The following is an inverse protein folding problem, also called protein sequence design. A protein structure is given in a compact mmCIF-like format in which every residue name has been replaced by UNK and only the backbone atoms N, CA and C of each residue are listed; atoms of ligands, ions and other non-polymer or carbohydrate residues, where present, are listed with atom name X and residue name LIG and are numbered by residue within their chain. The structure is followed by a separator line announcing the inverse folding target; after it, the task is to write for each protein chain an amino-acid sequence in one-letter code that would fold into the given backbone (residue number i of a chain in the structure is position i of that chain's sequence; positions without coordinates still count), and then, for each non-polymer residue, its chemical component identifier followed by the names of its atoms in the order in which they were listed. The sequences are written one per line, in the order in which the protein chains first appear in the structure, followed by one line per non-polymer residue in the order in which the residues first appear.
data_IF_043370401188
#
_entry.id   IF_043370401188
#
_cell.length_a   1.000
_cell.length_b   1.000
_cell.length_c   1.000
_cell.angle_alpha   90.00
_cell.angle_beta   90.00
_cell.angle_gamma   90.00
#
_symmetry.space_group_name_H-M   'P 1'
#
loop_
_entity.id
_entity.type
_entity.pdbx_description
1 polymer ?
#
# COMPACT_ATOMS: atom_id res chain seq x y z
N UNK A 1 5.77 4.90 2.13
CA UNK A 1 5.74 3.52 2.88
C UNK A 1 6.79 3.54 3.94
N UNK A 2 6.57 3.34 5.72
CA UNK A 2 7.50 3.54 6.38
C UNK A 2 7.61 1.88 6.81
N UNK A 3 6.78 1.58 6.87
CA UNK A 3 6.98 -0.25 7.91
C UNK A 3 6.04 -1.29 6.75
N UNK A 4 5.96 -2.28 7.28
CA UNK A 4 5.04 -3.94 6.60
C UNK A 4 5.12 -4.81 7.85
N UNK A 5 4.22 -4.87 7.63
CA UNK A 5 3.89 -6.36 8.39
C UNK A 5 2.94 -7.38 7.88
N UNK A 6 2.51 -8.40 8.37
CA UNK A 6 1.53 -9.84 7.60
C UNK A 6 0.26 -9.78 8.76
N UNK A 7 -0.64 -9.55 7.93
CA UNK A 7 -1.80 -10.14 8.94
C UNK A 7 -1.98 -11.83 9.04
N UNK A 8 -3.05 -11.47 10.11
CA UNK A 8 -3.40 -12.90 10.19
C UNK A 8 -3.35 -14.50 9.49
N UNK A 9 -4.17 -13.52 7.97
CA UNK A 9 -3.87 -14.59 7.10
C UNK A 9 -2.46 -14.71 6.18
N UNK A 10 -1.46 -13.96 6.68
CA UNK A 10 0.08 -13.97 5.84
C UNK A 10 -0.43 -13.12 4.77
N UNK A 11 -1.43 -12.40 4.79
CA UNK A 11 -1.17 -10.89 3.49
C UNK A 11 -0.20 -9.88 4.38
N UNK A 12 1.00 -9.30 2.98
CA UNK A 12 1.64 -8.26 3.43
C UNK A 12 0.67 -7.17 3.36
N UNK A 13 0.87 -6.47 4.48
CA UNK A 13 0.10 -5.00 4.95
C UNK A 13 1.22 -3.97 4.78
N UNK A 14 1.07 -2.96 4.06
CA UNK A 14 2.52 -1.74 4.14
C UNK A 14 1.55 -0.42 5.46
N UNK A 15 2.61 0.10 6.33
CA UNK A 15 2.14 1.15 7.21
C UNK A 15 2.68 2.50 6.20
N UNK A 16 1.86 3.40 5.82
CA UNK A 16 1.80 4.50 5.08
C UNK A 16 2.07 5.68 6.49
N UNK A 17 3.02 7.01 5.69
CA UNK A 17 3.36 7.39 6.37
C UNK A 17 1.86 9.03 7.03
N UNK A 18 1.37 8.34 6.28
CA UNK A 18 -0.19 9.12 6.45
C UNK A 18 -0.84 8.65 7.74
N UNK A 19 -0.55 7.50 8.37
CA UNK A 19 -1.21 6.53 9.32
C UNK A 19 -2.20 5.69 8.74
N UNK A 20 -2.33 5.81 7.14
CA UNK A 20 -3.31 4.81 6.86
C UNK A 20 -2.49 3.22 6.95
N UNK A 21 -3.00 1.73 6.23
CA UNK A 21 -2.67 0.77 6.05
C UNK A 21 -2.97 0.54 4.38
N UNK A 22 -2.60 -0.16 3.90
CA UNK A 22 -2.95 -0.78 2.83
C UNK A 22 -2.02 -2.15 2.19
N UNK A 23 -3.20 -2.92 2.24
CA UNK A 23 -2.72 -4.25 1.67
C UNK A 23 -2.13 -4.36 0.46
N UNK A 24 -1.13 -5.75 0.32
CA UNK A 24 -0.33 -5.36 -0.82
C UNK A 24 -0.43 -6.81 -1.11
N UNK A 25 -1.46 -7.22 -2.14
CA UNK A 25 -2.35 -8.19 -2.58
C UNK A 25 -1.28 -8.14 -4.38
N UNK A 26 -0.57 -10.03 -4.83
CA UNK A 26 0.10 -9.51 -5.48
C UNK A 26 -1.24 -10.98 -6.85
N UNK A 27 -2.27 -10.28 -6.85
CA UNK A 27 -3.58 -11.29 -8.16
C UNK A 27 -3.61 -11.17 -9.14
N UNK A 28 -2.26 -11.44 -10.35
CA UNK A 28 -2.48 -11.32 -11.62
C UNK A 28 -4.09 -12.33 -11.90
N UNK A 29 -4.86 -11.90 -13.31
CA UNK A 29 -3.95 -10.42 -13.84
C UNK A 29 -4.62 -8.93 -13.41
N UNK A 30 -5.30 -9.16 -12.62
CA UNK A 30 -6.39 -7.93 -11.57
C UNK A 30 -5.62 -7.06 -11.06
N UNK A 31 -4.29 -7.39 -10.23
CA UNK A 31 -3.19 -6.49 -9.17
C UNK A 31 -2.03 -7.39 -9.83
N UNK A 32 -1.07 -6.75 -10.11
CA UNK A 32 0.35 -7.36 -10.58
C UNK A 32 1.12 -6.25 -9.19
N UNK A 33 1.27 -7.05 -8.13
CA UNK A 33 2.43 -6.70 -7.43
C UNK A 33 3.99 -7.44 -6.76
N UNK A 34 4.53 -7.99 -8.07
CA UNK A 34 5.43 -9.02 -7.77
C UNK A 34 6.95 -8.61 -6.90
N UNK A 35 6.96 -7.47 -6.90
CA UNK A 35 7.89 -7.03 -5.60
C UNK A 35 7.51 -7.70 -4.21
N UNK A 36 6.00 -8.06 -3.86
CA UNK A 36 5.65 -7.83 -2.62
C UNK A 36 6.38 -9.29 -2.03
N UNK A 37 6.47 -10.18 -3.50
CA UNK A 37 7.06 -11.68 -3.14
C UNK A 37 8.38 -12.02 -2.24
N UNK A 38 9.11 -11.17 -3.13
CA UNK A 38 10.51 -11.34 -2.39
C UNK A 38 11.16 -10.06 -1.65
N UNK A 39 11.66 -10.32 -0.48
CA UNK A 39 11.71 -9.45 0.62
C UNK A 39 12.94 -8.78 0.63
N UNK A 40 13.92 -8.84 -0.29
CA UNK A 40 14.57 -7.59 -0.87
C UNK A 40 14.39 -6.58 -1.68
N UNK A 41 13.10 -6.50 -2.35
CA UNK A 41 12.24 -5.90 -3.52
C UNK A 41 11.27 -5.16 -2.38
N UNK A 42 10.70 -5.93 -1.51
CA UNK A 42 9.94 -5.31 -0.51
C UNK A 42 10.87 -4.26 0.29
N UNK A 43 12.08 -4.28 1.02
CA UNK A 43 13.17 -3.72 1.82
C UNK A 43 12.98 -2.51 1.00
N UNK A 44 13.18 -2.47 -0.76
CA UNK A 44 13.46 -1.74 -1.43
C UNK A 44 12.54 -0.26 -1.22
N UNK A 45 11.37 -0.77 -1.35
CA UNK A 45 10.36 0.11 -1.44
C UNK A 45 9.88 0.65 0.26
N UNK A 46 10.36 0.49 0.97
CA UNK A 46 11.18 1.12 2.22
C UNK A 46 11.51 2.49 1.76
N UNK A 47 10.81 3.61 2.67
CA UNK A 47 11.06 5.33 2.59
C UNK A 47 10.55 5.15 0.98
N UNK A 48 10.16 4.68 -0.04
CA UNK A 48 9.58 5.50 -1.30
C UNK A 48 7.82 5.90 -1.15
N UNK A 49 7.76 6.89 -2.19
CA UNK A 49 6.31 7.10 -1.74
C UNK A 49 5.20 6.53 -2.41
N UNK A 50 4.51 6.14 -2.30
CA UNK A 50 3.21 5.08 -2.24
C UNK A 50 1.87 5.72 -2.04
N UNK A 51 1.02 5.66 -3.18
CA UNK A 51 -0.29 6.37 -3.39
C UNK A 51 -1.05 5.35 -2.16
N UNK A 52 -1.67 6.26 -1.04
CA UNK A 52 -2.74 5.97 0.04
C UNK A 52 -4.08 5.97 -0.68
N UNK A 53 -4.90 4.86 -0.87
CA UNK A 53 -6.25 5.09 -1.22
C UNK A 53 -7.17 5.60 -0.62
N UNK A 54 -7.27 5.90 0.77
CA UNK A 54 -8.17 6.50 1.75
C UNK A 54 -7.92 7.84 1.29
N UNK A 55 -6.39 8.43 1.34
CA UNK A 55 -6.20 9.70 1.32
C UNK A 55 -6.79 10.57 -0.20
N UNK A 56 -6.62 9.17 -1.13
CA UNK A 56 -6.88 9.49 -2.43
C UNK A 56 -8.15 9.80 -3.00
N UNK A 57 -9.15 8.90 -1.77
CA UNK A 57 -10.53 9.62 -1.60
C UNK A 57 -11.21 10.61 -1.28
N UNK A 58 -10.28 10.87 0.19
CA UNK A 58 -10.37 12.25 0.95
C UNK A 58 -10.46 13.11 -0.03
N UNK A 59 -9.30 13.52 -0.92
CA UNK A 59 -9.14 14.81 -1.81
C UNK A 59 -10.25 14.59 -2.73
N UNK A 60 -10.61 13.58 -3.31
CA UNK A 60 -11.60 13.48 -4.28
C UNK A 60 -13.37 14.18 -3.79
N UNK A 61 -13.11 13.73 -2.62
CA UNK A 61 -14.65 14.02 -2.11
C UNK A 61 -14.74 15.45 -1.57
N UNK A 62 -13.26 16.36 -1.45
CA UNK A 62 -12.88 17.55 -0.90
C UNK A 62 -12.79 18.65 -2.17
N UNK A 63 -12.98 17.78 -3.61
CA UNK A 63 -12.94 18.37 -4.64
C UNK A 63 -14.22 18.64 -5.18
N UNK A 64 -15.07 18.20 -5.06
CA UNK A 64 -16.67 17.80 -5.37
C UNK A 64 -17.87 18.91 -5.25
N UNK A 65 -17.11 19.29 -3.77
CA UNK A 65 -18.02 20.37 -2.82
C UNK A 65 -17.66 21.82 -2.43
N UNK A 66 -16.52 21.62 -3.63
CA UNK A 66 -16.23 23.33 -4.21
C UNK A 66 -17.32 23.64 -5.24
#
# INVERSE_FOLDING_TARGET
MIDFHQDEEGHWVAVLSCGHTQHLRHQPPWQSRAWVLDENARHRQLGRPFRCGWCAREQEEQTKEQ
#
